data_IF_344062115270
#
_entry.id   IF_344062115270
#
_cell.length_a   1.000
_cell.length_b   1.000
_cell.length_c   1.000
_cell.angle_alpha   90.00
_cell.angle_beta   90.00
_cell.angle_gamma   90.00
#
_symmetry.space_group_name_H-M   'P 1'
#
loop_
_entity.id
_entity.type
_entity.pdbx_description
1 polymer ?
#
# COMPACT_ATOMS: atom_id res chain seq x y z
N UNK A 1 -1.57 16.13 -3.44
CA UNK A 1 -2.79 14.69 -4.05
C UNK A 1 -3.69 14.26 -2.59
N UNK A 2 -4.55 14.11 -3.00
CA UNK A 2 -5.76 14.09 -2.68
C UNK A 2 -5.73 13.10 -0.79
N UNK A 3 -4.96 12.80 -0.48
CA UNK A 3 -4.48 11.86 0.75
C UNK A 3 -3.12 11.88 1.02
N UNK A 4 -3.21 12.48 2.66
CA UNK A 4 -2.22 12.27 3.49
C UNK A 4 -1.49 10.78 3.60
N UNK A 5 -2.14 9.84 3.80
CA UNK A 5 -1.59 8.56 4.19
C UNK A 5 -2.84 7.26 3.07
N UNK A 6 -2.36 6.05 2.84
CA UNK A 6 -2.93 5.22 3.53
C UNK A 6 -2.98 3.92 3.82
N UNK A 7 -4.09 2.92 4.47
CA UNK A 7 -4.56 2.38 4.96
C UNK A 7 -5.05 1.04 4.48
N UNK A 8 -4.27 0.09 4.52
CA UNK A 8 -5.03 -1.27 3.45
C UNK A 8 -5.48 -2.22 4.64
N UNK A 9 -6.95 -2.07 4.61
CA UNK A 9 -7.95 -2.53 6.11
C UNK A 9 -8.01 -4.10 5.44
N UNK A 10 -8.39 -4.21 4.06
CA UNK A 10 -8.78 -5.55 3.75
C UNK A 10 -7.77 -6.02 2.31
N UNK A 11 -7.63 -6.53 1.91
CA UNK A 11 -6.86 -7.24 1.02
C UNK A 11 -8.22 -7.32 0.14
N UNK A 12 -8.51 -6.79 -1.41
CA UNK A 12 -9.22 -7.29 -1.90
C UNK A 12 -8.69 -7.33 -3.49
N UNK A 13 -8.68 -8.42 -4.53
CA UNK A 13 -8.40 -8.56 -5.64
C UNK A 13 -8.41 -8.15 -6.43
N UNK A 14 -9.13 -6.98 -6.73
CA UNK A 14 -9.43 -5.96 -8.01
C UNK A 14 -8.61 -4.74 -7.73
N UNK A 15 -7.70 -4.55 -6.58
CA UNK A 15 -7.33 -3.27 -6.06
C UNK A 15 -6.03 -3.51 -6.79
N UNK A 16 -5.30 -1.81 -7.71
CA UNK A 16 -3.91 -2.38 -8.30
C UNK A 16 -2.64 -1.15 -6.86
N UNK A 17 -2.92 -1.92 -6.56
CA UNK A 17 -1.49 -1.72 -5.31
C UNK A 17 -0.26 -1.05 -6.11
N UNK A 18 0.56 -1.41 -7.05
CA UNK A 18 1.37 -1.04 -7.92
C UNK A 18 1.12 0.29 -7.95
N UNK A 19 -0.24 1.05 -8.34
CA UNK A 19 -0.78 2.65 -8.61
C UNK A 19 -0.66 3.02 -7.24
N UNK A 20 -1.34 2.17 -6.37
CA UNK A 20 -1.06 2.83 -4.78
C UNK A 20 0.34 3.21 -4.53
N UNK A 21 1.25 2.34 -4.53
CA UNK A 21 2.62 2.38 -4.43
C UNK A 21 3.29 3.84 -5.26
N UNK A 22 2.37 4.20 -6.41
CA UNK A 22 3.17 5.46 -6.94
C UNK A 22 3.17 6.62 -6.36
N UNK A 23 1.91 6.63 -5.58
CA UNK A 23 1.37 7.63 -5.30
C UNK A 23 2.11 8.48 -4.34
N UNK A 24 3.31 7.87 -3.59
CA UNK A 24 4.77 8.81 -2.80
C UNK A 24 4.12 9.06 -1.31
N UNK A 25 2.85 8.81 -1.32
CA UNK A 25 2.31 8.70 0.89
C UNK A 25 2.53 7.54 1.46
N UNK A 26 2.74 7.56 2.82
CA UNK A 26 3.25 6.79 3.70
C UNK A 26 2.03 6.07 3.30
N UNK A 27 1.92 4.22 3.69
CA UNK A 27 1.32 3.39 3.09
C UNK A 27 1.14 2.62 4.54
N UNK A 28 0.38 2.36 5.75
CA UNK A 28 -0.16 1.23 6.52
C UNK A 28 -0.71 -0.07 5.71
N UNK A 29 0.37 -1.42 5.87
CA UNK A 29 -0.02 -2.20 5.25
C UNK A 29 -0.31 -3.89 6.49
N UNK A 30 -1.69 -3.58 6.19
CA UNK A 30 -1.80 -4.59 7.43
C UNK A 30 -1.96 -6.04 7.32
N UNK A 31 -2.32 -6.23 5.71
CA UNK A 31 -2.31 -7.11 5.45
C UNK A 31 -1.34 -8.17 4.34
N UNK A 32 -0.09 -7.09 4.73
CA UNK A 32 1.14 -7.48 4.13
C UNK A 32 1.14 -7.68 2.58
N UNK A 33 0.04 -6.88 1.89
CA UNK A 33 -0.16 -7.09 0.25
C UNK A 33 1.35 -6.82 -0.34
N UNK A 34 1.59 -5.15 0.13
CA UNK A 34 2.32 -5.13 -0.97
C UNK A 34 3.76 -5.50 -0.61
N UNK A 35 3.92 -6.32 0.44
CA UNK A 35 5.43 -6.87 0.30
C UNK A 35 5.06 -8.34 -0.26
N UNK A 36 4.01 -8.72 -0.22
CA UNK A 36 3.32 -10.47 -1.02
C UNK A 36 3.59 -10.13 -2.70
N UNK A 37 3.32 -8.72 -3.02
CA UNK A 37 3.40 -8.62 -4.21
C UNK A 37 4.96 -8.54 -4.49
N UNK A 38 5.80 -8.49 -3.85
CA UNK A 38 7.36 -7.72 -4.15
C UNK A 38 7.07 -6.48 -4.44
N UNK A 39 6.11 -5.48 -4.17
CA UNK A 39 6.30 -4.03 -4.66
C UNK A 39 7.16 -3.20 -3.39
N UNK A 40 7.78 -2.18 -3.85
CA UNK A 40 8.64 -1.25 -2.84
C UNK A 40 7.83 -1.22 -1.78
N UNK A 41 8.84 -1.00 -0.53
CA UNK A 41 8.63 -0.76 0.36
C UNK A 41 8.91 0.64 1.35
N UNK A 42 9.46 1.32 0.40
CA UNK A 42 10.31 2.66 0.98
C UNK A 42 9.40 3.36 2.14
N UNK A 43 8.31 3.69 1.66
CA UNK A 43 6.60 4.17 2.14
C UNK A 43 5.70 3.33 2.69
N UNK A 44 6.58 2.05 3.02
CA UNK A 44 5.32 1.32 3.64
C UNK A 44 5.66 0.75 5.27
N UNK A 45 4.96 0.50 5.80
CA UNK A 45 4.73 0.70 7.50
C UNK A 45 4.28 -1.07 7.29
N UNK A 46 4.65 -1.84 7.79
CA UNK A 46 3.86 -3.29 8.11
C UNK A 46 3.23 -2.81 9.45
N UNK A 47 1.84 -3.78 9.63
CA UNK A 47 1.32 -3.20 11.22
C UNK A 47 0.37 -4.67 11.62
#
# INVERSE_FOLDING_TARGET
TPYDAIVIATDHDSVDYAAIGQLGVPIIDTRNVMSRLGLPMDNVTKA
#
